data_IF_569915338925
#
_entry.id   IF_569915338925
#
_cell.length_a   1.000
_cell.length_b   1.000
_cell.length_c   1.000
_cell.angle_alpha   90.00
_cell.angle_beta   90.00
_cell.angle_gamma   90.00
#
_symmetry.space_group_name_H-M   'P 1'
#
loop_
_entity.id
_entity.type
_entity.pdbx_description
1 polymer ?
#
# COMPACT_ATOMS: atom_id res chain seq x y z
N UNK A 1 -25.42 -8.10 -28.86
CA UNK A 1 -25.29 -7.12 -28.10
C UNK A 1 -25.46 -7.77 -26.74
N UNK A 2 -24.66 -8.62 -26.36
CA UNK A 2 -24.42 -9.24 -25.16
C UNK A 2 -24.92 -8.53 -23.65
N UNK A 3 -25.29 -8.68 -23.35
CA UNK A 3 -25.32 -8.07 -22.18
C UNK A 3 -24.61 -8.35 -20.94
N UNK A 4 -23.53 -7.85 -20.79
CA UNK A 4 -22.25 -8.22 -19.98
C UNK A 4 -23.06 -7.88 -18.09
N UNK A 5 -23.81 -9.09 -18.16
CA UNK A 5 -24.29 -9.37 -16.69
C UNK A 5 -23.35 -8.92 -15.86
N UNK A 6 -23.41 -7.83 -14.62
CA UNK A 6 -22.26 -7.27 -13.51
C UNK A 6 -22.91 -8.15 -12.43
N UNK A 7 -21.79 -9.50 -12.85
CA UNK A 7 -21.74 -11.16 -11.56
C UNK A 7 -21.28 -10.08 -10.08
N UNK A 8 -22.33 -9.61 -9.05
CA UNK A 8 -22.49 -8.65 -8.22
C UNK A 8 -21.55 -9.94 -6.75
N UNK A 9 -21.28 -11.02 -7.17
CA UNK A 9 -20.85 -12.00 -6.30
C UNK A 9 -19.45 -12.17 -7.06
N UNK A 10 -18.31 -11.61 -7.97
CA UNK A 10 -17.14 -12.08 -8.40
C UNK A 10 -16.46 -12.64 -7.16
N UNK A 11 -15.50 -13.50 -7.28
CA UNK A 11 -14.83 -13.76 -5.99
C UNK A 11 -13.58 -12.37 -6.14
N UNK A 12 -12.74 -12.04 -4.99
CA UNK A 12 -12.12 -11.00 -4.82
C UNK A 12 -11.14 -11.63 -3.76
N UNK A 13 -10.04 -11.16 -4.10
CA UNK A 13 -8.72 -11.27 -2.78
C UNK A 13 -8.61 -9.31 -2.81
N UNK A 14 -8.21 -9.71 -1.13
CA UNK A 14 -7.57 -8.59 -0.33
C UNK A 14 -6.16 -8.70 -0.41
N UNK A 15 -5.45 -7.56 -0.98
CA UNK A 15 -4.13 -8.07 -1.14
C UNK A 15 -3.17 -6.88 -0.41
N UNK A 16 -2.24 -6.94 0.18
CA UNK A 16 -1.67 -5.72 0.61
C UNK A 16 -0.16 -5.70 0.23
N UNK A 17 0.48 -4.31 -0.02
CA UNK A 17 1.78 -4.58 -0.28
C UNK A 17 2.32 -3.56 0.38
N UNK A 18 3.69 -2.81 0.48
CA UNK A 18 4.77 -1.91 1.32
C UNK A 18 5.61 -1.96 0.09
N UNK A 19 6.34 -0.97 -0.05
CA UNK A 19 7.44 -0.36 -0.86
C UNK A 19 8.37 0.38 -0.16
N UNK A 20 9.54 0.24 -0.33
CA UNK A 20 10.71 0.88 0.06
C UNK A 20 11.55 1.38 -1.37
N UNK A 21 12.41 2.44 -1.20
CA UNK A 21 13.42 2.74 -2.42
C UNK A 21 14.26 1.66 -2.86
N UNK A 22 14.20 0.30 -1.83
CA UNK A 22 14.97 -1.17 -2.46
C UNK A 22 13.78 -2.30 -2.92
N UNK A 23 13.33 -2.59 -2.46
CA UNK A 23 12.06 -3.50 -2.92
C UNK A 23 10.89 -3.21 -2.12
N UNK A 24 9.91 -4.26 -3.35
CA UNK A 24 8.14 -4.24 -2.56
C UNK A 24 8.19 -5.76 -1.26
N UNK A 25 8.21 -5.61 -0.30
CA UNK A 25 7.75 -6.50 0.67
C UNK A 25 6.02 -6.67 0.50
N UNK A 26 5.75 -8.15 -0.03
CA UNK A 26 4.66 -8.28 -0.70
C UNK A 26 4.49 -9.09 -2.25
N UNK A 27 3.09 -9.83 -2.46
CA UNK A 27 2.27 -9.60 -2.10
C UNK A 27 1.56 -10.20 -1.01
N UNK A 28 0.97 -9.77 0.21
CA UNK A 28 0.39 -10.47 1.45
C UNK A 28 -1.03 -10.35 0.76
N UNK A 29 -1.64 -11.90 1.13
CA UNK A 29 -2.92 -12.26 0.84
C UNK A 29 -3.79 -12.34 2.24
N UNK A 30 -4.62 -11.45 2.78
CA UNK A 30 -5.45 -10.67 3.59
C UNK A 30 -6.99 -12.12 3.40
N UNK A 31 -6.93 -13.05 4.56
CA UNK A 31 -8.31 -13.41 4.35
C UNK A 31 -9.47 -12.60 4.70
N UNK A 32 -10.48 -13.26 4.31
CA UNK A 32 -11.73 -12.38 4.40
C UNK A 32 -12.18 -11.52 3.41
N UNK A 33 -13.50 -11.65 3.45
CA UNK A 33 -14.00 -10.26 2.02
C UNK A 33 -13.99 -8.68 2.65
N UNK A 34 -13.80 -9.09 3.85
CA UNK A 34 -13.37 -7.15 4.20
C UNK A 34 -11.97 -7.04 5.41
N UNK A 35 -11.14 -6.32 5.05
CA UNK A 35 -9.94 -6.46 5.91
C UNK A 35 -10.70 -4.80 7.13
N UNK A 36 -9.75 -5.38 7.97
CA UNK A 36 -10.52 -4.64 9.47
C UNK A 36 -9.28 -4.45 10.03
N UNK A 37 -9.09 -3.99 11.47
CA UNK A 37 -8.41 -3.40 11.69
C UNK A 37 -7.40 -4.56 12.89
N UNK A 38 -8.56 -5.39 13.08
CA UNK A 38 -7.71 -6.61 13.55
C UNK A 38 -6.83 -7.63 12.95
N UNK A 39 -7.78 -8.19 11.39
CA UNK A 39 -6.61 -8.82 10.49
C UNK A 39 -5.36 -7.86 9.81
N UNK A 40 -5.61 -6.42 10.11
CA UNK A 40 -4.73 -5.66 9.79
C UNK A 40 -3.49 -5.69 10.62
N UNK A 41 -3.55 -5.44 12.10
CA UNK A 41 -2.55 -5.98 13.01
C UNK A 41 -2.34 -6.86 12.75
N UNK A 42 -2.75 -8.16 12.35
CA UNK A 42 -2.24 -9.36 12.78
C UNK A 42 -1.08 -9.27 11.54
N UNK A 43 -1.24 -9.11 10.66
CA UNK A 43 -0.47 -9.07 9.13
C UNK A 43 0.52 -7.57 9.54
N UNK A 44 0.57 -6.96 10.36
CA UNK A 44 1.61 -5.88 10.87
C UNK A 44 2.28 -6.94 11.70
N UNK A 45 1.74 -7.40 12.36
CA UNK A 45 2.70 -7.84 14.02
C UNK A 45 3.54 -9.01 13.00
N UNK A 46 2.46 -10.25 12.90
CA UNK A 46 3.02 -11.73 12.57
C UNK A 46 3.88 -11.50 10.91
N UNK A 47 3.38 -11.00 9.99
CA UNK A 47 4.58 -10.56 8.57
C UNK A 47 5.49 -9.67 8.37
N UNK A 48 4.61 -8.28 8.43
CA UNK A 48 5.06 -6.99 7.85
C UNK A 48 6.61 -6.62 8.77
N UNK A 49 6.55 -6.64 10.06
CA UNK A 49 7.43 -6.20 10.98
C UNK A 49 8.33 -7.18 10.87
N UNK A 50 8.38 -8.01 11.04
CA UNK A 50 9.34 -9.30 11.05
C UNK A 50 10.14 -9.53 9.83
N UNK A 51 9.61 -9.29 8.73
CA UNK A 51 10.43 -8.45 7.05
C UNK A 51 11.32 -7.27 7.26
N UNK A 52 10.47 -6.25 7.50
CA UNK A 52 11.38 -4.99 7.77
C UNK A 52 12.09 -5.29 8.73
N UNK A 53 11.99 -5.88 10.10
CA UNK A 53 13.28 -5.91 10.70
C UNK A 53 14.72 -6.73 10.38
N UNK A 54 14.29 -7.75 9.85
CA UNK A 54 15.46 -8.84 8.45
C UNK A 54 16.02 -7.51 7.71
N UNK A 55 15.48 -7.08 6.94
CA UNK A 55 15.66 -6.32 5.68
C UNK A 55 16.04 -5.12 5.90
N UNK A 56 15.68 -4.46 6.94
CA UNK A 56 15.59 -2.78 7.02
C UNK A 56 15.59 -2.48 9.30
N UNK A 57 16.86 -3.16 9.43
CA UNK A 57 16.80 -3.14 10.82
C UNK A 57 16.60 -2.14 11.53
N UNK A 58 17.20 -0.81 11.41
CA UNK A 58 17.34 0.45 12.11
C UNK A 58 16.90 1.34 11.30
N UNK A 59 16.03 1.69 9.99
CA UNK A 59 16.01 2.78 9.78
C UNK A 59 14.88 3.13 8.59
N UNK A 60 13.48 2.77 8.92
CA UNK A 60 12.66 3.13 8.16
C UNK A 60 11.57 3.88 9.12
N UNK A 61 10.87 4.76 8.22
CA UNK A 61 9.57 5.21 8.55
C UNK A 61 8.41 4.86 7.41
N UNK A 62 7.09 4.05 8.83
CA UNK A 62 6.27 3.72 7.96
C UNK A 62 4.83 4.57 7.66
N UNK A 63 5.04 4.63 6.52
CA UNK A 63 3.55 5.23 5.82
C UNK A 63 2.41 4.56 5.64
N UNK A 64 1.31 4.84 6.08
CA UNK A 64 0.11 4.87 5.86
C UNK A 64 -1.18 5.87 5.77
N UNK A 65 -1.60 5.31 4.35
CA UNK A 65 -2.83 6.27 4.25
C UNK A 65 -3.76 5.99 5.50
N UNK A 66 -5.11 7.23 5.27
CA UNK A 66 -6.03 7.63 5.94
C UNK A 66 -7.32 6.20 5.76
N UNK A 67 -7.33 5.39 5.72
CA UNK A 67 -8.35 4.11 5.47
C UNK A 67 -8.58 3.30 6.88
N UNK A 68 -9.95 2.47 7.33
CA UNK A 68 -10.27 2.84 8.50
C UNK A 68 -9.63 1.96 9.15
N UNK A 69 -9.33 0.63 8.88
CA UNK A 69 -8.49 -0.44 9.39
C UNK A 69 -7.24 0.46 9.89
N UNK A 70 -6.13 0.90 9.10
CA UNK A 70 -5.56 1.58 9.78
C UNK A 70 -5.66 2.82 11.04
N UNK A 71 -6.69 2.90 11.13
CA UNK A 71 -7.48 4.55 12.20
C UNK A 71 -7.89 3.54 13.20
N UNK A 72 -7.60 2.06 13.21
CA UNK A 72 -8.11 1.74 14.60
C UNK A 72 -6.95 1.62 15.92
N UNK A 73 -7.64 1.76 17.04
CA UNK A 73 -6.89 1.98 17.87
C UNK A 73 -5.76 1.07 18.72
N UNK A 74 -6.12 -0.05 18.34
CA UNK A 74 -5.06 -1.63 18.51
C UNK A 74 -3.49 -1.54 17.46
N UNK A 75 -3.95 -0.87 16.38
CA UNK A 75 -2.78 -0.81 15.11
C UNK A 75 -2.09 0.41 15.57
N UNK A 76 -2.36 1.29 16.40
CA UNK A 76 -2.23 2.70 16.78
C UNK A 76 -1.49 2.50 17.46
N UNK A 77 -1.82 2.05 18.82
CA UNK A 77 -1.27 1.85 19.99
C UNK A 77 0.68 0.79 19.44
N UNK A 78 -0.15 -0.42 19.07
CA UNK A 78 1.36 -0.89 18.46
C UNK A 78 2.38 -0.22 17.55
N UNK A 79 1.61 0.55 16.58
CA UNK A 79 3.07 1.23 15.73
C UNK A 79 3.61 2.59 17.02
N UNK A 80 2.65 3.01 17.95
CA UNK A 80 3.26 3.89 18.79
C UNK A 80 4.79 3.25 19.76
N UNK A 81 3.99 1.97 19.62
CA UNK A 81 5.16 0.94 21.15
C UNK A 81 6.52 0.46 20.08
N UNK A 82 5.99 0.07 18.92
CA UNK A 82 7.55 -0.57 17.93
C UNK A 82 7.91 0.35 16.96
N UNK A 83 7.28 1.72 16.55
CA UNK A 83 7.89 2.70 15.59
C UNK A 83 7.73 4.25 16.65
N UNK A 84 8.10 4.40 17.65
CA UNK A 84 7.70 5.57 18.55
C UNK A 84 8.37 6.72 17.57
N UNK A 85 7.50 7.82 17.17
CA UNK A 85 7.88 8.91 16.34
C UNK A 85 8.56 8.41 14.47
N UNK A 86 8.30 7.10 14.27
CA UNK A 86 8.83 6.74 13.05
C UNK A 86 7.44 5.96 12.65
N UNK A 87 6.36 6.32 12.43
CA UNK A 87 5.15 6.23 11.54
C UNK A 87 4.71 7.58 11.17
N UNK A 88 3.80 7.42 9.97
CA UNK A 88 3.17 8.73 9.87
C UNK A 88 1.73 7.95 9.20
N UNK A 89 0.79 8.41 9.45
CA UNK A 89 -0.93 7.93 9.37
C UNK A 89 -1.33 9.27 9.56
N UNK A 90 -2.61 8.74 10.57
CA UNK A 90 -4.03 9.62 10.50
C UNK A 90 -3.29 9.01 12.24
N UNK A 91 -3.84 10.11 13.19
CA UNK A 91 -3.45 10.02 14.71
C UNK A 91 -4.37 11.11 15.38
N UNK A 92 -4.43 10.26 16.94
CA UNK A 92 -5.21 11.25 17.68
C UNK A 92 -4.28 11.97 18.62
N UNK A 93 -4.89 12.47 19.60
CA UNK A 93 -3.98 13.32 20.33
C UNK A 93 -2.67 12.85 21.12
N UNK A 94 -2.80 11.39 21.58
CA UNK A 94 -1.58 10.85 22.10
C UNK A 94 -0.98 9.72 21.68
N UNK A 95 -1.28 10.10 20.51
CA UNK A 95 -0.26 9.32 19.54
C UNK A 95 1.39 9.06 18.94
N UNK A 96 1.84 8.83 19.15
CA UNK A 96 3.47 9.67 18.80
C UNK A 96 3.82 9.10 17.69
N UNK A 97 3.37 10.05 15.98
CA UNK A 97 3.59 10.15 15.22
C UNK A 97 4.47 11.16 14.89
N UNK A 98 5.65 10.97 13.53
CA UNK A 98 6.38 11.42 13.02
C UNK A 98 5.45 12.71 12.13
N UNK A 99 4.61 12.52 11.92
CA UNK A 99 3.48 13.25 10.75
C UNK A 99 2.20 12.65 10.50
N UNK A 100 1.52 13.91 10.12
CA UNK A 100 0.09 13.69 10.17
C UNK A 100 -0.06 13.49 8.28
N UNK A 101 -0.66 12.20 7.86
CA UNK A 101 -1.24 11.83 6.71
C UNK A 101 -2.48 12.69 6.11
N UNK A 102 -1.77 13.36 5.06
CA UNK A 102 -3.15 14.56 5.02
C UNK A 102 -4.43 13.57 4.11
N UNK A 103 -5.72 13.72 4.50
CA UNK A 103 -6.50 13.08 4.03
C UNK A 103 -6.53 13.13 2.07
N UNK A 104 -7.09 11.81 1.44
CA UNK A 104 -7.47 12.54 -0.03
C UNK A 104 -5.66 12.67 -0.52
N UNK A 105 -4.75 11.71 -0.10
CA UNK A 105 -3.31 12.31 -0.07
C UNK A 105 -2.73 10.88 -1.31
N UNK A 106 -3.14 9.95 -2.11
CA UNK A 106 -3.03 8.85 -2.78
C UNK A 106 -2.11 9.57 -3.98
N UNK A 107 -2.02 10.50 -4.37
CA UNK A 107 -1.05 10.99 -4.98
C UNK A 107 0.76 11.11 -4.58
N UNK A 108 1.16 10.96 -2.84
CA UNK A 108 1.94 10.50 -2.43
C UNK A 108 1.86 8.93 -2.06
N UNK A 109 1.91 8.78 -2.00
CA UNK A 109 1.51 7.09 -2.14
C UNK A 109 2.55 6.26 -3.07
N UNK A 110 3.57 5.52 -3.32
CA UNK A 110 4.11 5.20 -4.09
C UNK A 110 3.42 3.66 -4.68
N UNK A 111 2.55 2.84 -3.68
CA UNK A 111 2.00 2.06 -3.70
C UNK A 111 0.63 2.48 -4.53
N UNK A 112 -0.08 3.37 -4.60
CA UNK A 112 -1.31 3.69 -4.97
C UNK A 112 -0.86 4.46 -6.68
N UNK A 113 -0.01 5.37 -6.82
CA UNK A 113 0.07 6.11 -8.24
C UNK A 113 1.03 4.87 -8.78
N UNK A 114 1.33 4.14 -8.37
CA UNK A 114 2.70 3.30 -9.31
C UNK A 114 2.59 2.23 -9.42
N UNK A 115 2.29 1.03 -7.98
CA UNK A 115 2.66 -0.11 -7.92
C UNK A 115 1.36 -0.62 -8.15
N UNK A 116 0.43 -0.38 -7.86
CA UNK A 116 -1.55 -1.28 -8.69
C UNK A 116 -1.72 -1.07 -9.85
N UNK A 117 -1.24 0.18 -10.24
CA UNK A 117 -1.52 0.74 -11.44
C UNK A 117 -0.73 -0.75 -12.43
N UNK A 118 0.72 -0.75 -12.36
CA UNK A 118 1.70 -1.74 -12.98
C UNK A 118 0.73 -3.49 -12.26
N UNK A 119 0.29 -3.67 -11.48
CA UNK A 119 -0.14 -4.46 -11.19
C UNK A 119 -1.54 -5.16 -11.83
N UNK A 120 -2.04 -4.05 -11.62
CA UNK A 120 -3.40 -4.19 -12.60
C UNK A 120 -3.44 -4.28 -14.37
N UNK A 121 -2.07 -3.23 -14.29
CA UNK A 121 -2.24 -3.62 -16.11
C UNK A 121 -1.31 -4.81 -16.73
N UNK A 122 -0.91 -5.73 -15.29
CA UNK A 122 -0.45 -7.22 -15.80
C UNK A 122 -1.53 -8.23 -16.14
N UNK A 123 -2.25 -8.11 -14.20
CA UNK A 123 -2.99 -9.47 -13.95
C UNK A 123 -3.81 -9.14 -14.86
N UNK A 124 -4.04 -8.22 -15.13
CA UNK A 124 -6.04 -8.47 -16.38
C UNK A 124 -5.65 -8.18 -17.97
N UNK A 125 -4.57 -8.63 -18.28
CA UNK A 125 -4.16 -8.91 -19.63
C UNK A 125 -4.62 -10.15 -20.16
N UNK A 126 -5.47 -10.08 -21.16
CA UNK A 126 -6.41 -11.37 -21.61
C UNK A 126 -5.54 -12.18 -21.87
N UNK A 127 -5.61 -13.89 -21.62
CA UNK A 127 -7.00 -14.04 -21.27
C UNK A 127 -6.98 -13.79 -19.57
N UNK A 128 -8.29 -13.58 -18.99
CA UNK A 128 -8.27 -13.13 -18.01
C UNK A 128 -8.43 -13.98 -16.64
N UNK A 129 -8.07 -14.24 -15.82
CA UNK A 129 -7.94 -14.89 -14.63
C UNK A 129 -9.25 -15.92 -14.23
N UNK A 130 -8.79 -17.39 -14.22
CA UNK A 130 -10.39 -17.79 -14.04
C UNK A 130 -10.45 -18.52 -13.03
N UNK A 131 -9.80 -18.36 -11.96
CA UNK A 131 -10.32 -18.25 -10.18
C UNK A 131 -9.63 -17.84 -9.48
N UNK A 132 -9.52 -17.82 -8.06
CA UNK A 132 -8.75 -16.94 -7.31
C UNK A 132 -7.34 -17.19 -7.06
N UNK A 133 -6.94 -18.44 -7.13
CA UNK A 133 -5.77 -19.29 -7.27
C UNK A 133 -4.72 -18.55 -8.05
N UNK A 134 -5.36 -18.96 -9.95
CA UNK A 134 -4.78 -18.21 -10.61
C UNK A 134 -4.55 -16.54 -10.49
N UNK A 135 -5.19 -15.69 -10.08
CA UNK A 135 -5.30 -14.59 -9.65
C UNK A 135 -4.37 -13.96 -8.78
N UNK A 136 -4.07 -14.44 -7.43
CA UNK A 136 -3.02 -14.43 -6.65
C UNK A 136 -1.71 -14.95 -7.02
N UNK A 137 -1.70 -16.11 -8.23
CA UNK A 137 -0.17 -16.47 -9.48
C UNK A 137 0.11 -15.33 -9.82
N UNK A 138 -0.81 -14.75 -10.38
CA UNK A 138 -0.72 -13.49 -11.38
C UNK A 138 -0.17 -11.71 -10.93
N UNK A 139 -0.97 -11.66 -9.81
CA UNK A 139 -0.80 -10.66 -9.03
C UNK A 139 0.85 -11.06 -8.22
N UNK A 140 1.34 -11.86 -7.84
CA UNK A 140 2.71 -12.75 -7.24
C UNK A 140 4.10 -12.57 -8.61
N UNK A 141 3.19 -13.14 -9.69
CA UNK A 141 4.51 -13.02 -10.45
C UNK A 141 4.20 -11.11 -10.74
N UNK A 142 3.38 -10.35 -11.70
CA UNK A 142 3.59 -9.09 -11.46
C UNK A 142 3.81 -8.14 -10.37
N UNK A 143 3.97 -8.34 -9.30
CA UNK A 143 4.95 -7.88 -7.90
C UNK A 143 6.52 -8.06 -8.05
N UNK A 144 6.56 -9.22 -9.10
CA UNK A 144 7.88 -10.01 -8.92
C UNK A 144 8.80 -9.29 -10.30
N UNK A 145 8.01 -8.75 -11.14
CA UNK A 145 8.58 -7.98 -12.11
C UNK A 145 9.05 -6.54 -11.74
N UNK A 146 8.88 -5.77 -10.54
CA UNK A 146 9.16 -4.78 -10.38
C UNK A 146 10.32 -4.74 -9.95
N UNK A 147 11.28 -3.62 -10.80
CA UNK A 147 12.89 -4.07 -10.56
C UNK A 147 13.78 -2.63 -10.09
N UNK A 148 14.50 -2.22 -10.27
CA UNK A 148 15.58 -1.22 -9.79
C UNK A 148 15.72 0.01 -10.43
N UNK A 149 15.38 -0.10 -11.78
CA UNK A 149 14.92 0.59 -12.76
C UNK A 149 14.14 1.55 -12.29
N UNK A 150 12.84 0.71 -12.13
CA UNK A 150 11.58 1.28 -11.74
C UNK A 150 11.46 1.87 -10.03
N UNK A 151 11.94 1.06 -9.42
CA UNK A 151 12.32 2.03 -7.70
C UNK A 151 12.94 3.11 -8.27
N UNK A 152 14.33 3.80 -8.96
CA UNK A 152 14.53 4.96 -9.32
C UNK A 152 13.36 5.84 -9.86
N UNK A 153 12.65 5.54 -11.18
CA UNK A 153 11.78 6.60 -11.22
C UNK A 153 10.96 6.90 -10.27
N UNK A 154 10.67 5.57 -9.64
CA UNK A 154 8.95 6.10 -9.15
C UNK A 154 9.86 7.03 -7.84
N UNK A 155 10.92 6.94 -7.52
CA UNK A 155 11.24 7.74 -6.34
C UNK A 155 11.49 8.92 -6.52
N UNK A 156 11.99 9.40 -8.05
CA UNK A 156 12.29 10.64 -8.53
C UNK A 156 10.35 11.27 -8.70
N UNK A 157 9.58 10.62 -9.10
CA UNK A 157 7.85 10.81 -9.55
C UNK A 157 7.52 11.18 -8.35
N UNK A 158 8.08 10.64 -6.94
CA UNK A 158 7.73 10.86 -5.56
C UNK A 158 8.34 12.65 -5.47
N UNK A 159 9.45 12.95 -5.61
CA UNK A 159 10.29 13.64 -5.05
C UNK A 159 9.42 14.83 -6.05
N UNK A 160 9.52 14.72 -7.11
CA UNK A 160 8.85 16.20 -8.27
C UNK A 160 7.44 16.35 -7.55
N UNK A 161 6.67 15.30 -7.14
CA UNK A 161 4.99 15.38 -6.87
C UNK A 161 5.24 16.23 -5.52
N UNK A 162 5.94 15.90 -4.43
CA UNK A 162 5.85 16.58 -3.45
C UNK A 162 6.46 18.10 -3.52
N UNK A 163 7.26 18.76 -4.32
CA UNK A 163 7.72 19.90 -5.19
C UNK A 163 6.69 20.67 -5.77
N UNK A 164 6.16 19.85 -6.65
CA UNK A 164 4.69 20.51 -7.02
C UNK A 164 3.84 20.85 -5.77
N UNK A 165 3.53 19.76 -5.04
CA UNK A 165 2.67 20.38 -4.25
C UNK A 165 3.04 21.37 -2.89
N UNK A 166 4.73 21.30 -2.82
CA UNK A 166 5.07 22.64 -2.43
C UNK A 166 4.74 23.95 -2.73
N UNK A 167 4.93 24.07 -4.04
CA UNK A 167 4.96 25.31 -5.06
C UNK A 167 3.33 25.38 -5.37
N UNK A 168 2.62 24.87 -5.16
CA UNK A 168 1.00 24.67 -5.62
C UNK A 168 0.18 24.88 -4.13
N UNK A 169 0.97 25.29 -2.97
CA UNK A 169 0.61 24.94 -1.59
C UNK A 169 -0.59 24.11 -1.35
N UNK A 170 -0.18 22.81 -1.59
CA UNK A 170 -1.01 22.00 -1.57
C UNK A 170 -2.66 21.34 -2.48
N UNK A 171 -2.18 21.76 -3.53
CA UNK A 171 -3.28 21.90 -4.62
C UNK A 171 -3.19 20.56 -5.13
N UNK A 172 -4.42 20.26 -5.71
CA UNK A 172 -4.45 18.76 -5.84
C UNK A 172 -3.44 18.53 -7.39
N UNK A 173 -3.11 17.56 -7.73
CA UNK A 173 -1.99 17.36 -8.64
C UNK A 173 -2.25 15.52 -9.18
N UNK A 174 -3.29 16.16 -10.45
CA UNK A 174 -3.81 14.81 -11.40
C UNK A 174 -3.26 15.51 -12.68
N UNK A 175 -2.67 14.09 -13.15
CA UNK A 175 -2.26 14.21 -14.58
C UNK A 175 -0.74 15.13 -14.52
N UNK A 176 0.72 13.99 -14.18
CA UNK A 176 1.43 14.39 -14.53
C UNK A 176 2.67 12.81 -14.72
#
# INVERSE_FOLDING_TARGET
MELLEHQRYSPKVNVFCAMSKKAVYGPFFLEGATVNGVTYLDMLENWLMDKLSEEEPDDFILQQDGVLPHWNLRVRQYLNTTLPDRWIGRSGRDDRVLMLWPPKSSDFTPCDFFLWEVVKGLVYVPPLPKDVDELKARITKAVATIDNAMFECVWQKLDYRLDVCRVTNGAHIEHL
#
